data_IF_458262263759
#
_entry.id   IF_458262263759
#
_cell.length_a   1.000
_cell.length_b   1.000
_cell.length_c   1.000
_cell.angle_alpha   90.00
_cell.angle_beta   90.00
_cell.angle_gamma   90.00
#
_symmetry.space_group_name_H-M   'P 1'
#
loop_
_entity.id
_entity.type
_entity.pdbx_description
1 polymer ?
#
# COMPACT_ATOMS: atom_id res chain seq x y z
N UNK A 1 11.52 0.91 -27.56
CA UNK A 1 11.71 1.41 -25.86
C UNK A 1 11.34 0.53 -25.03
N UNK A 2 12.22 0.25 -23.99
CA UNK A 2 11.69 -0.67 -22.64
C UNK A 2 10.15 0.28 -22.14
N UNK A 3 8.80 -0.40 -21.59
CA UNK A 3 8.50 -0.46 -21.31
C UNK A 3 8.39 0.36 -19.62
N UNK A 4 8.02 1.20 -19.42
CA UNK A 4 8.33 1.91 -17.61
C UNK A 4 7.73 0.97 -17.12
N UNK A 5 6.59 0.51 -17.36
CA UNK A 5 6.00 -0.83 -16.48
C UNK A 5 6.47 -2.04 -16.31
N UNK A 6 7.88 -1.96 -16.93
CA UNK A 6 8.65 -3.71 -16.30
C UNK A 6 9.24 -3.05 -15.00
N UNK A 7 9.46 -2.14 -14.62
CA UNK A 7 9.85 -1.56 -13.58
C UNK A 7 8.67 -1.50 -12.40
N UNK A 8 7.96 -2.28 -12.11
CA UNK A 8 7.02 -2.72 -11.08
C UNK A 8 7.38 -1.65 -9.87
N UNK A 9 8.01 -1.60 -9.19
CA UNK A 9 8.24 -0.69 -8.06
C UNK A 9 8.58 0.66 -8.35
N UNK A 10 8.10 1.42 -7.80
CA UNK A 10 8.28 2.84 -7.77
C UNK A 10 9.40 3.53 -7.65
N UNK A 11 10.15 3.00 -5.97
CA UNK A 11 11.65 3.61 -5.49
C UNK A 11 12.45 2.69 -7.18
N UNK A 12 12.35 1.97 -7.88
CA UNK A 12 13.06 1.44 -9.02
C UNK A 12 12.83 2.83 -10.21
N UNK A 13 12.36 3.64 -10.47
CA UNK A 13 11.49 4.60 -10.92
C UNK A 13 12.52 5.51 -10.73
N UNK A 14 12.80 6.38 -12.23
CA UNK A 14 13.69 7.95 -12.52
C UNK A 14 12.71 8.84 -12.37
N UNK A 15 12.62 9.76 -12.33
CA UNK A 15 12.04 11.32 -12.46
C UNK A 15 11.93 11.23 -14.05
N UNK A 16 12.77 10.66 -14.73
CA UNK A 16 12.52 10.59 -16.34
C UNK A 16 11.59 9.47 -16.74
N UNK A 17 12.10 8.08 -16.20
CA UNK A 17 10.51 7.22 -16.28
C UNK A 17 9.12 7.78 -16.09
N UNK A 18 8.92 8.11 -14.67
CA UNK A 18 7.77 9.32 -14.64
C UNK A 18 6.98 10.37 -15.23
N UNK A 19 8.32 10.70 -16.43
CA UNK A 19 8.02 11.91 -17.16
C UNK A 19 7.40 11.26 -18.80
N UNK A 20 7.67 9.79 -18.58
CA UNK A 20 7.29 9.04 -19.92
C UNK A 20 6.09 8.21 -19.41
N UNK A 21 5.74 8.04 -18.22
CA UNK A 21 4.96 7.26 -17.39
C UNK A 21 2.97 7.66 -18.32
N UNK A 22 2.09 6.47 -18.69
CA UNK A 22 0.79 6.89 -19.11
C UNK A 22 0.44 7.09 -17.65
N UNK A 23 0.45 8.30 -16.86
CA UNK A 23 0.34 8.37 -15.75
C UNK A 23 -1.26 8.21 -15.08
N UNK A 24 -2.04 8.84 -16.06
CA UNK A 24 -3.65 8.93 -16.57
C UNK A 24 -4.37 7.20 -16.21
N UNK A 25 -3.45 6.27 -17.11
CA UNK A 25 -4.05 5.03 -16.86
C UNK A 25 -3.40 4.35 -15.95
N UNK A 26 -2.16 4.87 -15.03
CA UNK A 26 -1.71 4.19 -14.19
C UNK A 26 -2.36 3.48 -12.63
N UNK A 27 -2.21 2.37 -12.42
CA UNK A 27 -2.77 2.23 -10.63
C UNK A 27 -1.48 2.36 -10.02
N UNK A 28 -1.69 3.16 -9.32
CA UNK A 28 -0.26 3.32 -8.33
C UNK A 28 -1.43 2.20 -7.30
N UNK A 29 -0.42 1.18 -6.26
CA UNK A 29 -0.54 0.32 -5.46
C UNK A 29 0.53 0.81 -4.14
N UNK A 30 -0.38 1.01 -2.97
CA UNK A 30 0.50 1.32 -1.74
C UNK A 30 0.35 0.09 -0.71
N UNK A 31 1.48 -0.75 -0.34
CA UNK A 31 1.35 -1.53 0.59
C UNK A 31 1.05 -1.08 1.73
N UNK A 32 0.20 -1.75 2.70
CA UNK A 32 0.24 -0.95 4.50
C UNK A 32 0.32 -1.93 5.35
N UNK A 33 0.68 -2.05 6.13
CA UNK A 33 1.65 -2.86 7.13
C UNK A 33 1.53 -2.69 8.58
N UNK A 34 2.08 -3.21 9.28
CA UNK A 34 2.48 -2.67 10.74
C UNK A 34 4.09 -3.32 11.41
N UNK A 35 4.51 -2.64 11.88
CA UNK A 35 5.30 -3.42 13.07
C UNK A 35 5.08 -3.90 14.46
N UNK A 36 4.07 -4.78 14.98
CA UNK A 36 3.63 -4.80 16.24
C UNK A 36 4.18 -6.33 16.81
N UNK A 37 3.42 -6.72 18.08
CA UNK A 37 4.04 -8.08 18.70
C UNK A 37 2.96 -9.15 17.97
N UNK A 38 3.48 -10.40 17.86
CA UNK A 38 2.85 -11.37 17.37
C UNK A 38 3.32 -12.56 18.30
N UNK A 39 3.01 -12.59 19.58
CA UNK A 39 3.30 -13.60 20.40
C UNK A 39 5.20 -13.58 20.34
N UNK A 40 5.55 -14.33 21.71
CA UNK A 40 7.13 -14.39 21.71
C UNK A 40 7.87 -15.13 20.77
N UNK A 41 7.11 -15.99 19.89
CA UNK A 41 8.27 -16.82 19.38
C UNK A 41 7.97 -16.19 17.51
N UNK A 42 7.74 -14.92 17.42
CA UNK A 42 7.40 -14.51 15.74
C UNK A 42 7.71 -13.14 15.84
N UNK A 43 8.56 -12.68 14.67
CA UNK A 43 8.95 -11.37 14.97
C UNK A 43 8.27 -10.57 14.42
N UNK A 44 8.58 -8.80 15.14
CA UNK A 44 7.26 -7.70 14.78
C UNK A 44 6.91 -7.41 13.68
N UNK A 45 8.02 -7.75 12.75
CA UNK A 45 7.33 -7.49 11.09
C UNK A 45 6.39 -8.71 10.44
N UNK A 46 5.98 -8.92 11.37
CA UNK A 46 4.82 -10.46 10.21
C UNK A 46 3.69 -9.52 9.18
N UNK A 47 3.33 -8.81 9.76
CA UNK A 47 2.38 -8.11 8.95
C UNK A 47 3.26 -7.40 7.50
N UNK A 48 4.60 -6.89 7.62
CA UNK A 48 5.33 -6.20 6.66
C UNK A 48 5.62 -7.22 5.71
N UNK A 49 6.40 -8.79 6.71
CA UNK A 49 6.24 -9.87 5.01
C UNK A 49 5.63 -10.39 4.42
N UNK A 50 4.00 -10.30 5.13
CA UNK A 50 3.02 -10.84 4.44
C UNK A 50 2.66 -9.89 3.10
N UNK A 51 2.77 -8.46 3.85
CA UNK A 51 2.03 -7.72 2.04
C UNK A 51 3.35 -7.66 1.74
N UNK A 52 4.46 -7.79 1.55
CA UNK A 52 5.43 -7.68 0.80
C UNK A 52 5.83 -9.22 0.10
N UNK A 53 5.59 -10.09 0.46
CA UNK A 53 5.14 -11.20 -0.02
C UNK A 53 4.00 -11.18 -1.21
N UNK A 54 3.17 -10.88 -0.49
CA UNK A 54 2.09 -10.84 -2.05
C UNK A 54 2.30 -9.94 -2.72
N UNK A 55 2.94 -8.81 -2.30
CA UNK A 55 3.24 -7.87 -3.20
C UNK A 55 4.15 -8.23 -4.27
N UNK A 56 5.38 -9.09 -4.25
CA UNK A 56 6.01 -9.27 -4.76
C UNK A 56 5.65 -10.94 -6.17
N UNK A 57 4.50 -11.42 -5.49
CA UNK A 57 3.34 -12.56 -5.96
C UNK A 57 2.83 -11.98 -7.09
N UNK A 58 1.96 -10.80 -6.49
CA UNK A 58 0.68 -9.80 -7.66
C UNK A 58 1.84 -9.59 -8.65
N UNK A 59 3.08 -8.29 -8.29
CA UNK A 59 3.81 -7.93 -9.54
C UNK A 59 4.44 -9.45 -10.46
N UNK A 60 4.89 -10.45 -9.84
CA UNK A 60 4.91 -11.20 -10.68
C UNK A 60 4.07 -11.67 -11.60
N UNK A 61 2.96 -11.74 -10.91
CA UNK A 61 1.85 -12.51 -12.03
C UNK A 61 0.98 -11.23 -12.57
N UNK A 62 1.11 -10.49 -12.67
CA UNK A 62 0.47 -9.01 -13.38
C UNK A 62 0.89 -9.35 -14.84
N UNK A 63 0.03 -8.58 -15.83
CA UNK A 63 0.06 -8.51 -17.29
C UNK A 63 0.88 -8.34 -17.73
N UNK A 64 1.98 -8.33 -18.45
CA UNK A 64 3.08 -7.20 -19.15
C UNK A 64 2.83 -5.83 -19.65
N UNK A 65 1.10 -5.94 -20.10
CA UNK A 65 1.36 -4.90 -20.60
C UNK A 65 0.16 -4.11 -19.51
N UNK A 66 0.09 -4.42 -18.28
CA UNK A 66 -0.66 -3.98 -17.02
C UNK A 66 0.07 -2.69 -16.81
N UNK A 67 -0.55 -1.37 -16.33
CA UNK A 67 0.17 -0.31 -16.03
C UNK A 67 -0.43 0.16 -14.27
N UNK A 68 0.50 -0.64 -13.69
CA UNK A 68 0.30 -0.84 -12.30
C UNK A 68 1.57 -0.72 -11.59
N UNK A 69 1.87 0.00 -10.53
CA UNK A 69 3.02 0.26 -9.61
C UNK A 69 2.83 0.41 -8.70
N UNK A 70 4.09 -0.40 -7.50
CA UNK A 70 3.73 -0.38 -6.41
C UNK A 70 4.40 0.62 -5.87
N UNK A 71 4.28 1.33 -4.50
CA UNK A 71 4.19 2.34 -3.92
C UNK A 71 5.53 1.52 -2.70
N UNK A 72 6.56 2.65 -1.75
CA UNK A 72 6.91 2.01 -0.74
C UNK A 72 6.26 1.14 -0.15
N UNK A 73 6.21 -0.02 0.76
CA UNK A 73 5.83 -0.34 1.73
C UNK A 73 5.39 0.86 2.88
N UNK A 74 4.41 1.18 3.38
CA UNK A 74 3.86 1.79 4.57
C UNK A 74 4.50 0.93 5.61
N UNK A 75 5.41 0.66 6.51
CA UNK A 75 6.13 -0.57 7.47
C UNK A 75 5.15 -0.04 8.73
N UNK A 76 4.87 1.16 9.17
CA UNK A 76 4.44 1.66 10.51
C UNK A 76 3.17 1.95 10.45
N UNK A 77 2.24 1.12 10.88
CA UNK A 77 1.07 1.45 11.20
C UNK A 77 0.09 1.99 12.07
N UNK A 78 -0.86 2.00 12.72
CA UNK A 78 -1.67 1.95 13.93
C UNK A 78 -2.28 0.80 14.27
N UNK A 79 -1.36 0.66 15.75
CA UNK A 79 -1.12 -0.64 16.15
C UNK A 79 -1.20 -0.31 17.63
N UNK A 80 -1.78 0.85 18.41
CA UNK A 80 -2.02 1.33 19.79
C UNK A 80 -2.60 0.33 20.83
N UNK A 81 -3.62 -0.27 19.98
CA UNK A 81 -3.65 -1.85 20.99
C UNK A 81 -2.69 -2.64 21.45
N UNK A 82 -1.52 -2.85 20.70
CA UNK A 82 -0.73 -3.34 21.37
C UNK A 82 0.88 -2.60 21.83
N UNK A 83 0.89 -1.91 22.00
CA UNK A 83 1.42 -0.53 22.85
C UNK A 83 2.32 -1.25 24.10
N UNK A 84 1.38 -2.40 25.00
CA UNK A 84 1.76 -2.68 26.01
C UNK A 84 2.94 -3.98 25.86
N UNK A 85 3.12 -4.39 24.88
CA UNK A 85 4.45 -5.34 24.19
C UNK A 85 5.26 -4.30 23.62
N UNK A 86 6.83 -5.16 24.46
CA UNK A 86 8.32 -4.59 23.51
C UNK A 86 7.98 -4.51 22.19
N UNK A 87 8.86 -4.07 20.94
CA UNK A 87 9.18 -4.24 20.28
C UNK A 87 7.85 -3.01 19.05
N UNK A 88 6.94 -3.21 20.16
CA UNK A 88 5.39 -2.47 18.87
C UNK A 88 5.80 -1.00 18.79
N UNK A 89 5.71 -0.31 17.23
CA UNK A 89 5.55 0.77 16.78
C UNK A 89 4.35 1.31 16.33
N UNK A 90 3.58 2.07 16.69
CA UNK A 90 2.31 2.74 16.39
C UNK A 90 2.97 4.05 15.96
N UNK A 91 1.77 4.47 15.15
CA UNK A 91 1.27 5.70 14.46
C UNK A 91 0.27 6.32 15.41
N UNK A 92 -0.34 7.36 15.86
CA UNK A 92 -1.65 7.97 16.26
C UNK A 92 -2.57 7.81 15.38
N UNK A 93 -4.02 7.63 15.06
CA UNK A 93 -4.88 7.84 14.31
C UNK A 93 -4.85 8.72 13.31
N UNK A 94 -4.06 10.10 13.65
CA UNK A 94 -4.34 11.23 13.34
C UNK A 94 -3.08 11.75 12.47
N UNK A 95 -1.92 11.25 12.63
CA UNK A 95 -0.73 11.03 12.30
C UNK A 95 -0.60 9.76 10.79
N UNK A 96 -1.12 8.52 11.34
CA UNK A 96 -1.51 7.49 10.45
C UNK A 96 -2.22 8.29 9.38
N UNK A 97 -3.60 8.84 9.72
CA UNK A 97 -4.05 9.22 8.44
C UNK A 97 -3.38 10.39 8.23
N UNK A 98 -3.34 11.50 8.45
CA UNK A 98 -2.24 12.43 7.37
C UNK A 98 -1.14 11.82 6.55
N UNK A 99 -0.25 11.06 6.81
CA UNK A 99 0.55 10.16 6.10
C UNK A 99 -0.25 9.64 4.79
N UNK A 100 -1.03 8.49 4.93
CA UNK A 100 -1.46 8.06 4.26
C UNK A 100 -2.13 9.18 2.90
N UNK A 101 -2.81 10.11 3.75
CA UNK A 101 -3.34 11.31 2.99
C UNK A 101 -2.96 11.82 2.13
N UNK A 102 -1.33 12.34 2.60
CA UNK A 102 -0.14 12.85 2.14
C UNK A 102 0.63 11.93 1.07
N UNK A 103 0.50 11.05 1.18
CA UNK A 103 1.10 10.26 -0.03
C UNK A 103 0.06 9.41 -1.12
N UNK A 104 -1.02 9.56 -1.02
CA UNK A 104 -2.24 9.58 -1.65
C UNK A 104 -2.36 11.03 -2.37
N UNK A 105 -2.20 11.68 -1.54
CA UNK A 105 -1.66 13.38 -2.62
C UNK A 105 -0.78 13.72 -3.16
N UNK A 106 0.44 13.22 -2.97
CA UNK A 106 1.33 12.91 -3.76
C UNK A 106 1.44 12.70 -5.36
N UNK A 107 0.50 11.09 -5.05
CA UNK A 107 0.41 10.08 -5.97
C UNK A 107 -0.99 10.96 -6.71
N UNK A 108 -1.42 11.81 -6.40
CA UNK A 108 -2.74 12.63 -7.08
C UNK A 108 -1.87 13.72 -7.55
N UNK A 109 -1.10 14.31 -7.63
CA UNK A 109 -0.43 15.25 -7.96
C UNK A 109 0.27 15.10 -9.16
N UNK A 110 0.81 14.02 -9.64
CA UNK A 110 1.88 13.73 -10.68
C UNK A 110 0.59 12.76 -11.95
N UNK A 111 -0.91 13.40 -11.79
CA UNK A 111 -1.79 13.21 -12.72
C UNK A 111 -2.20 11.67 -12.59
N UNK A 112 -1.84 10.95 -11.51
CA UNK A 112 -2.69 9.18 -11.58
C UNK A 112 -3.74 9.57 -10.56
N UNK A 113 -4.69 8.80 -11.34
CA UNK A 113 -6.08 8.84 -10.84
C UNK A 113 -6.62 7.44 -10.41
N UNK A 114 -6.10 6.71 -10.15
CA UNK A 114 -6.18 5.06 -9.29
C UNK A 114 -5.09 5.19 -8.09
N UNK A 115 -5.77 4.58 -7.04
CA UNK A 115 -5.04 4.11 -6.22
C UNK A 115 -5.76 2.98 -5.42
N UNK A 116 -5.00 2.34 -5.44
CA UNK A 116 -4.94 0.77 -4.48
C UNK A 116 -4.29 0.79 -2.75
N UNK A 117 -4.99 1.04 -2.03
CA UNK A 117 -4.68 0.42 -0.63
C UNK A 117 -4.64 -1.14 -0.21
N UNK A 118 -3.46 -2.04 -0.47
CA UNK A 118 -3.34 -3.04 0.40
C UNK A 118 -2.62 -3.35 1.19
N UNK A 119 -3.95 -3.41 2.35
CA UNK A 119 -3.81 -3.95 4.00
C UNK A 119 -3.51 -5.26 4.39
N UNK A 120 -2.45 -5.26 5.10
CA UNK A 120 -2.10 -6.72 5.85
C UNK A 120 -2.55 -6.57 7.84
N UNK A 121 -2.82 -5.43 8.07
CA UNK A 121 -3.05 -5.32 9.51
C UNK A 121 -4.45 -4.43 10.06
N UNK A 122 -5.34 -5.10 11.11
CA UNK A 122 -6.43 -5.17 11.37
C UNK A 122 -6.91 -3.53 11.60
N UNK A 123 -6.04 -3.31 12.54
CA UNK A 123 -5.95 -1.86 13.49
C UNK A 123 -5.88 -0.83 12.00
N UNK A 124 -5.37 -0.80 11.03
CA UNK A 124 -5.06 0.45 10.04
C UNK A 124 -6.33 0.41 9.21
N UNK A 125 -7.56 -0.97 9.07
CA UNK A 125 -8.94 -0.90 8.50
C UNK A 125 -9.43 0.65 8.49
N UNK A 126 -10.10 0.78 9.44
CA UNK A 126 -11.20 2.03 10.40
C UNK A 126 -10.51 3.10 9.63
N UNK A 127 -9.26 3.49 9.41
CA UNK A 127 -8.34 4.83 9.06
C UNK A 127 -8.35 4.66 7.27
N UNK A 128 -8.17 3.72 7.11
CA UNK A 128 -7.87 3.73 5.80
C UNK A 128 -9.72 3.73 4.63
N UNK A 129 -10.34 3.02 5.29
CA UNK A 129 -11.67 3.77 5.16
C UNK A 129 -12.20 4.43 4.86
N UNK A 130 -11.20 5.79 5.86
CA UNK A 130 -12.08 6.93 5.71
C UNK A 130 -10.79 7.55 5.17
N UNK A 131 -9.80 7.45 4.63
CA UNK A 131 -8.86 8.21 3.93
C UNK A 131 -9.14 7.89 2.15
N UNK A 132 -9.63 6.48 2.36
CA UNK A 132 -10.29 6.42 1.19
C UNK A 132 -11.61 6.90 0.43
N UNK A 133 -12.25 7.55 1.23
CA UNK A 133 -13.49 8.57 0.93
C UNK A 133 -12.44 9.94 0.84
N UNK A 134 -11.72 10.40 1.67
CA UNK A 134 -11.25 11.59 1.84
C UNK A 134 -10.51 12.09 0.54
N UNK A 135 -9.85 10.78 -0.01
CA UNK A 135 -8.95 11.10 -1.21
C UNK A 135 -9.73 11.42 -2.41
N UNK A 136 -10.95 10.52 -2.68
CA UNK A 136 -12.04 10.60 -3.68
C UNK A 136 -12.47 11.93 -3.75
N UNK A 137 -13.01 12.32 -2.82
CA UNK A 137 -13.36 14.22 -2.78
C UNK A 137 -11.80 14.93 -3.32
N UNK A 138 -11.14 14.66 -2.37
CA UNK A 138 -10.14 16.07 -2.33
C UNK A 138 -9.57 15.57 -3.60
N UNK A 139 -9.20 15.00 -3.96
CA UNK A 139 -8.09 14.98 -5.44
C UNK A 139 -9.06 14.26 -6.66
N UNK A 140 -10.45 13.81 -6.64
CA UNK A 140 -11.42 13.18 -7.90
C UNK A 140 -10.39 12.02 -8.44
N UNK A 141 -10.23 11.06 -7.47
CA UNK A 141 -9.30 9.38 -7.99
C UNK A 141 -10.23 8.53 -7.48
N UNK A 142 -10.49 7.57 -8.47
CA UNK A 142 -10.92 6.39 -8.05
C UNK A 142 -9.75 5.67 -6.76
N UNK A 143 -10.27 5.34 -5.66
CA UNK A 143 -9.55 4.92 -4.77
C UNK A 143 -10.39 3.76 -4.25
N UNK A 144 -9.37 2.67 -3.51
CA UNK A 144 -10.11 2.00 -3.00
C UNK A 144 -8.96 0.84 -2.47
N UNK A 145 -9.75 0.05 -0.94
CA UNK A 145 -8.81 -0.70 0.49
C UNK A 145 -9.62 -1.41 0.11
N UNK A 146 -8.49 -2.82 0.03
CA UNK A 146 -8.05 -4.14 0.03
C UNK A 146 -7.56 -4.64 0.96
N UNK A 147 -8.39 -5.35 2.05
CA UNK A 147 -7.65 -6.26 3.22
C UNK A 147 -7.39 -7.16 3.28
N UNK A 148 -5.75 -7.88 2.77
CA UNK A 148 -5.55 -9.17 2.42
C UNK A 148 -5.44 -10.71 3.00
N UNK A 149 -6.66 -10.15 4.29
CA UNK A 149 -7.30 -11.29 4.63
C UNK A 149 -8.75 -11.66 4.17
N UNK A 150 -8.78 -10.79 3.28
CA UNK A 150 -10.23 -10.72 2.81
C UNK A 150 -10.19 -11.26 1.31
N UNK A 151 -9.00 -11.27 1.10
CA UNK A 151 -9.17 -12.23 -0.64
C UNK A 151 -8.87 -13.49 -0.26
N UNK A 152 -10.26 -14.57 -0.77
CA UNK A 152 -10.16 -15.52 -0.91
C UNK A 152 -9.07 -16.43 -1.49
N UNK A 153 -7.97 -16.78 -1.14
CA UNK A 153 -6.78 -18.00 -1.68
C UNK A 153 -7.92 -18.78 -1.93
N UNK A 154 -8.02 -18.82 -3.23
CA UNK A 154 -8.79 -20.31 -3.87
C UNK A 154 -7.54 -21.61 -3.20
N UNK A 155 -8.04 -22.41 -1.70
CA UNK A 155 -7.17 -23.15 -1.41
C UNK A 155 -7.73 -24.81 -2.53
N UNK A 156 -7.16 -24.55 -3.80
CA UNK A 156 -6.90 -26.22 -4.55
C UNK A 156 -5.60 -26.35 -3.56
N UNK A 157 -5.48 -27.36 -3.04
CA UNK A 157 -4.50 -28.01 -2.67
C UNK A 157 -5.55 -29.51 -3.06
#
# INVERSE_FOLDING_TARGET
MRNVFDKRFWEDLTTLDFSNMDLENCLAILPVAAIEQHGPHLPVKVDTTIINGLVEMIAKKLPKDSKAVFLPTQKIGKSNEHLAFPGTLSLSTETFFATIMDIGGCVASYGIKKLMLINSHGGNVSVLDTVTRELRIKHNMLVFNVNGFGCAVDHQF
#
